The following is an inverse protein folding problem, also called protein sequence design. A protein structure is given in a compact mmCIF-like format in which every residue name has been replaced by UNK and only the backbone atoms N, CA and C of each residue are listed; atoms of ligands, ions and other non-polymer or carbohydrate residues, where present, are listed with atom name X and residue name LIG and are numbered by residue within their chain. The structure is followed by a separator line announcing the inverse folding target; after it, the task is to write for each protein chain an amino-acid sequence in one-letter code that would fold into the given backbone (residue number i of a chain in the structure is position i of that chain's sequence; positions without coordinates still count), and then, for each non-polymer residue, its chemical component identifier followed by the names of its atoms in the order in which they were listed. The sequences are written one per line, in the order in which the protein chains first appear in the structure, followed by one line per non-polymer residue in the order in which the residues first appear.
data_IF_255243637109
#
_entry.id   IF_255243637109
#
_cell.length_a   1.000
_cell.length_b   1.000
_cell.length_c   1.000
_cell.angle_alpha   90.00
_cell.angle_beta   90.00
_cell.angle_gamma   90.00
#
_symmetry.space_group_name_H-M   'P 1'
#
loop_
_entity.id
_entity.type
_entity.pdbx_description
1 polymer ?
#
# COMPACT_ATOMS: atom_id res chain seq x y z
N UNK A 1 13.49 -0.47 -13.38
CA UNK A 1 12.87 -1.34 -12.55
C UNK A 1 11.24 -1.17 -12.13
N UNK A 2 10.78 -2.24 -12.11
CA UNK A 2 9.17 -1.59 -12.29
C UNK A 2 9.04 -2.78 -10.65
N UNK A 3 8.02 -2.07 -9.82
CA UNK A 3 7.61 -3.06 -9.21
C UNK A 3 6.03 -2.91 -9.14
N UNK A 4 4.82 -3.74 -8.53
CA UNK A 4 3.77 -3.98 -8.33
C UNK A 4 3.02 -4.26 -7.33
N UNK A 5 2.41 -3.82 -6.06
CA UNK A 5 1.92 -3.98 -4.88
C UNK A 5 0.60 -4.19 -5.04
N UNK A 6 -0.14 -5.43 -4.61
CA UNK A 6 -1.79 -5.14 -4.12
C UNK A 6 -1.59 -5.10 -2.57
N UNK A 7 -2.77 -4.09 -2.49
CA UNK A 7 -3.66 -3.93 -1.13
C UNK A 7 -4.94 -4.24 -1.17
N UNK A 8 -5.40 -4.87 0.19
CA UNK A 8 -6.60 -5.36 0.11
C UNK A 8 -7.39 -4.29 0.49
N UNK A 9 -6.88 -2.86 1.69
CA UNK A 9 -7.82 -1.92 1.60
C UNK A 9 -6.05 -0.84 1.95
N UNK A 10 -6.70 0.49 0.99
CA UNK A 10 -5.72 1.81 0.78
C UNK A 10 -6.99 2.82 1.04
N UNK A 11 -7.39 2.81 1.83
CA UNK A 11 -8.70 3.93 2.83
C UNK A 11 -7.82 5.13 3.43
N UNK A 12 -6.83 4.38 4.39
CA UNK A 12 -7.14 4.92 5.61
C UNK A 12 -5.78 6.57 4.82
N UNK A 13 -5.89 7.52 4.93
CA UNK A 13 -5.30 8.62 4.76
C UNK A 13 -4.03 9.01 4.94
N UNK A 14 -3.45 8.24 6.29
CA UNK A 14 -1.92 8.48 6.58
C UNK A 14 -0.99 6.76 6.20
N UNK A 15 -1.66 6.02 5.65
CA UNK A 15 -0.90 4.97 5.17
C UNK A 15 -1.20 5.14 3.95
N UNK A 16 -2.00 5.65 2.86
CA UNK A 16 -1.91 6.52 1.40
C UNK A 16 -1.09 7.60 1.41
N UNK A 17 -0.76 8.46 2.11
CA UNK A 17 0.33 9.75 2.30
C UNK A 17 1.59 9.00 2.43
N UNK A 18 1.67 8.00 3.48
CA UNK A 18 3.36 7.32 3.43
C UNK A 18 3.49 6.60 1.93
N UNK A 19 2.32 6.24 1.57
CA UNK A 19 2.77 5.55 -0.09
C UNK A 19 3.41 6.84 -0.72
N UNK A 20 2.81 7.67 -0.76
CA UNK A 20 3.15 8.89 -2.11
C UNK A 20 4.41 9.44 -1.63
N UNK A 21 4.61 9.86 -0.40
CA UNK A 21 6.00 10.59 0.15
C UNK A 21 6.43 9.83 -0.43
N UNK A 22 6.63 8.34 0.43
CA UNK A 22 8.22 7.79 0.64
C UNK A 22 8.49 7.55 -1.26
N UNK A 23 7.43 7.55 -2.55
CA UNK A 23 7.32 7.13 -3.49
C UNK A 23 8.36 8.34 -3.84
N UNK A 24 8.02 9.76 -3.84
CA UNK A 24 8.50 11.30 -4.42
C UNK A 24 9.90 10.90 -3.28
N UNK A 25 10.39 10.76 -2.39
CA UNK A 25 11.41 10.69 -2.04
C UNK A 25 12.57 9.66 -2.62
N UNK A 26 11.75 8.54 -2.74
CA UNK A 26 12.82 7.81 -3.66
C UNK A 26 12.88 8.28 -5.31
N UNK A 27 12.76 9.27 -6.10
CA UNK A 27 12.20 9.66 -6.92
C UNK A 27 11.85 8.72 -7.82
N UNK A 28 10.68 7.92 -7.28
CA UNK A 28 9.85 6.90 -8.06
C UNK A 28 8.77 7.19 -9.07
N UNK A 29 8.68 6.88 -10.16
CA UNK A 29 7.35 7.36 -10.97
C UNK A 29 6.38 6.31 -11.11
N UNK A 30 5.05 6.44 -11.02
CA UNK A 30 4.12 5.63 -11.44
C UNK A 30 2.83 5.85 -10.71
N UNK A 31 1.82 5.11 -10.47
CA UNK A 31 0.34 5.28 -10.16
C UNK A 31 -0.48 4.08 -9.22
N UNK A 32 -1.39 4.47 -8.47
CA UNK A 32 -2.07 4.18 -7.01
C UNK A 32 -3.50 3.72 -8.10
N UNK A 33 -4.25 2.88 -8.02
CA UNK A 33 -5.35 2.65 -8.71
C UNK A 33 -6.10 1.91 -7.69
N UNK A 34 -7.18 2.55 -6.79
CA UNK A 34 -8.39 2.82 -5.78
C UNK A 34 -9.23 2.11 -6.25
N UNK A 35 -9.47 0.86 -5.45
CA UNK A 35 -10.82 0.41 -5.83
C UNK A 35 -11.36 -0.40 -4.34
N UNK A 36 -12.93 -0.49 -4.52
CA UNK A 36 -13.60 -1.78 -2.93
C UNK A 36 -12.63 -2.55 -3.10
N UNK A 37 -12.11 -3.25 -2.03
CA UNK A 37 -11.76 -4.67 -1.48
C UNK A 37 -10.45 -4.84 -2.44
N UNK A 38 -9.50 -3.90 -3.71
CA UNK A 38 -8.34 -4.02 -4.29
C UNK A 38 -8.23 -3.09 -4.82
N UNK A 39 -6.60 -2.58 -4.45
CA UNK A 39 -6.09 -1.41 -4.52
C UNK A 39 -4.46 -1.85 -5.05
N UNK A 40 -4.06 -1.11 -6.20
CA UNK A 40 -2.52 -1.85 -6.93
C UNK A 40 -1.79 -0.27 -7.15
N UNK A 41 -1.23 -0.35 -6.52
CA UNK A 41 0.09 0.50 -6.50
C UNK A 41 1.37 -0.54 -7.51
N UNK A 42 2.29 0.96 -8.19
CA UNK A 42 2.43 0.67 -9.34
C UNK A 42 3.77 1.40 -9.23
N UNK A 43 5.26 1.31 -9.58
CA UNK A 43 5.82 1.72 -8.99
C UNK A 43 7.11 1.36 -9.96
N UNK A 44 7.87 2.80 -10.84
CA UNK A 44 8.86 2.58 -11.82
C UNK A 44 10.32 3.40 -11.40
N UNK A 45 11.31 2.77 -11.41
CA UNK A 45 12.15 3.85 -10.91
C UNK A 45 14.08 2.70 -11.20
N UNK A 46 14.82 3.47 -10.44
CA UNK A 46 15.82 3.16 -9.55
C UNK A 46 15.90 1.59 -8.88
N UNK A 47 16.80 0.64 -9.01
CA UNK A 47 16.82 -0.27 -8.41
C UNK A 47 17.28 -0.68 -6.70
N UNK A 48 17.82 0.44 -6.76
CA UNK A 48 17.89 1.32 -4.97
C UNK A 48 16.86 1.57 -4.11
N UNK A 49 16.34 2.88 -5.12
CA UNK A 49 14.97 3.36 -4.95
C UNK A 49 13.88 1.98 -4.55
N UNK A 50 13.59 0.93 -5.68
CA UNK A 50 12.76 0.18 -5.56
C UNK A 50 12.85 -0.71 -4.66
N UNK A 51 14.20 -1.37 -3.77
CA UNK A 51 14.30 -2.17 -2.95
C UNK A 51 14.22 -1.32 -1.44
N UNK A 52 14.43 0.03 -1.09
CA UNK A 52 14.12 1.02 -0.69
C UNK A 52 12.35 0.98 -0.06
N UNK A 53 11.50 1.01 -1.50
CA UNK A 53 10.44 1.68 -1.63
C UNK A 53 9.63 0.34 -0.94
N UNK A 54 10.27 -0.84 -1.62
CA UNK A 54 9.48 -2.47 -0.80
C UNK A 54 9.79 -2.82 0.22
N UNK A 55 10.67 -2.07 0.89
CA UNK A 55 10.80 -2.58 2.69
C UNK A 55 9.82 -1.31 3.20
N UNK A 56 9.29 -0.59 2.74
CA UNK A 56 8.43 0.61 3.20
C UNK A 56 6.83 -0.68 3.07
N UNK A 57 6.79 -0.95 1.68
CA UNK A 57 5.23 -1.35 1.44
C UNK A 57 5.47 -3.10 2.18
N UNK A 58 6.42 -3.70 2.28
CA UNK A 58 6.16 -4.97 2.63
C UNK A 58 6.60 -5.15 4.04
N UNK A 59 7.05 -3.96 4.94
CA UNK A 59 7.78 -4.40 5.97
C UNK A 59 7.50 -3.22 7.19
N UNK A 60 7.41 -2.22 6.62
CA UNK A 60 7.68 -1.04 7.74
C UNK A 60 5.64 -0.41 7.94
N UNK A 61 5.14 -0.15 6.89
CA UNK A 61 3.42 0.23 6.68
C UNK A 61 3.06 -1.31 7.70
N UNK A 62 2.50 -1.17 9.29
CA UNK A 62 1.01 -2.11 9.87
C UNK A 62 0.04 -1.91 8.43
N UNK A 63 0.02 -2.86 7.95
CA UNK A 63 -1.44 -2.94 6.94
C UNK A 63 -2.56 -3.13 7.87
N UNK A 64 -2.69 -3.93 8.76
CA UNK A 64 -3.58 -4.51 9.74
C UNK A 64 -4.20 -3.34 10.66
N UNK A 65 -3.32 -2.76 10.94
CA UNK A 65 -3.99 -1.24 12.06
C UNK A 65 -4.25 -0.39 11.01
N UNK A 66 -4.19 -0.14 9.61
CA UNK A 66 -4.15 1.03 8.67
C UNK A 66 -6.21 0.48 8.67
N UNK A 67 -6.45 -0.19 8.94
CA UNK A 67 -7.91 -0.13 8.78
C UNK A 67 -8.69 0.16 10.17
N UNK A 68 -8.14 0.33 11.30
CA UNK A 68 -8.73 0.24 12.78
C UNK A 68 -9.07 2.02 13.19
N UNK A 69 -8.25 2.30 12.60
CA UNK A 69 -8.32 3.80 13.18
C UNK A 69 -9.80 4.89 12.29
N UNK A 70 -10.66 3.74 11.26
CA UNK A 70 -11.88 4.89 10.67
C UNK A 70 -12.73 3.95 11.28
N UNK A 71 -12.81 3.42 11.73
CA UNK A 71 -14.17 2.14 12.80
C UNK A 71 -14.77 2.98 13.80
N UNK A 72 -14.57 4.20 14.28
CA UNK A 72 -15.31 4.59 15.40
C UNK A 72 -16.76 4.63 15.29
N UNK A 73 -17.57 4.70 14.42
CA UNK A 73 -18.79 4.95 13.95
C UNK A 73 -19.20 3.82 13.09
N UNK A 74 -19.46 2.05 13.35
CA UNK A 74 -20.59 1.62 12.94
C UNK A 74 -20.28 0.19 13.14
N UNK A 75 -21.14 -0.27 13.95
CA UNK A 75 -21.63 -2.27 14.45
C UNK A 75 -21.93 -3.09 12.72
N UNK A 76 -21.06 -3.94 12.96
CA UNK A 76 -20.60 -4.25 11.68
C UNK A 76 -19.20 -5.31 11.95
N UNK A 77 -19.35 -6.21 12.60
CA UNK A 77 -18.70 -8.03 12.90
C UNK A 77 -18.98 -8.49 11.28
N UNK A 78 -18.32 -7.88 10.34
CA UNK A 78 -17.72 -9.08 9.21
C UNK A 78 -16.57 -9.16 9.27
N UNK A 79 -16.10 -10.50 9.22
CA UNK A 79 -14.88 -11.18 9.00
C UNK A 79 -14.03 -10.47 7.71
N UNK A 80 -13.64 -9.24 7.81
CA UNK A 80 -13.00 -8.67 6.47
C UNK A 80 -11.70 -9.31 6.72
N UNK A 81 -11.21 -9.90 5.66
CA UNK A 81 -9.88 -10.74 5.43
C UNK A 81 -8.85 -9.36 5.97
N UNK A 82 -7.76 -9.53 6.91
CA UNK A 82 -6.92 -8.62 7.16
C UNK A 82 -6.02 -8.06 6.47
N UNK A 83 -6.18 -6.75 6.32
CA UNK A 83 -5.56 -6.22 5.39
C UNK A 83 -4.13 -6.13 5.16
N UNK A 84 -3.74 -6.63 3.77
CA UNK A 84 -2.19 -6.95 3.75
C UNK A 84 -1.82 -6.05 2.17
N UNK A 85 -0.26 -5.83 2.02
CA UNK A 85 0.60 -5.77 1.12
C UNK A 85 1.45 -6.67 0.55
N UNK A 86 0.55 -7.27 -0.78
CA UNK A 86 2.04 -8.36 -1.38
C UNK A 86 2.37 -7.81 -2.51
N UNK A 87 4.00 -8.25 -2.67
CA UNK A 87 4.55 -7.65 -3.80
C UNK A 87 3.63 -8.95 -5.06
N UNK A 88 3.25 -8.37 -6.41
CA UNK A 88 2.92 -9.40 -6.97
C UNK A 88 4.19 -9.43 -8.09
N UNK A 89 4.24 -10.93 -8.40
CA UNK A 89 5.22 -11.53 -9.88
C UNK A 89 4.94 -10.83 -10.97
N UNK A 90 6.17 -9.90 -11.11
CA UNK A 90 6.45 -9.30 -12.85
C UNK A 90 7.02 -10.36 -13.69
N UNK A 91 6.61 -10.47 -14.91
CA UNK A 91 7.61 -11.00 -15.80
C UNK A 91 8.57 -10.54 -16.45
#
# INVERSE_FOLDING_TARGET
MVSVYKINDLSHKKTRFKVDVNAQENRLTGCAVIFEGINVVVVEGGSKSIKRYGKLMLRRINWAEAVEDEEEDGDGNEEKPVNKCILVPTK
#
